data_IF_470070789689
#
_entry.id   IF_470070789689
#
_cell.length_a   1.000
_cell.length_b   1.000
_cell.length_c   1.000
_cell.angle_alpha   90.00
_cell.angle_beta   90.00
_cell.angle_gamma   90.00
#
_symmetry.space_group_name_H-M   'P 1'
#
loop_
_entity.id
_entity.type
_entity.pdbx_description
1 polymer ?
#
# COMPACT_ATOMS: atom_id res chain seq x y z
N UNK A 1 -1.94 -5.91 -19.39
CA UNK A 1 -2.30 -4.43 -19.35
C UNK A 1 -1.36 -3.82 -20.64
N UNK A 2 -2.13 -2.41 -21.01
CA UNK A 2 -1.28 -1.82 -22.20
C UNK A 2 -1.17 -0.49 -22.14
N UNK A 3 -2.69 0.26 -21.39
CA UNK A 3 -2.58 1.76 -21.25
C UNK A 3 -3.44 1.72 -19.52
N UNK A 4 -2.47 2.26 -18.64
CA UNK A 4 -2.76 2.06 -17.49
C UNK A 4 -2.90 3.29 -16.84
N UNK A 5 -3.92 3.98 -15.93
CA UNK A 5 -4.35 4.64 -14.78
C UNK A 5 -3.81 4.77 -13.58
N UNK A 6 -3.07 5.42 -13.00
CA UNK A 6 -3.24 5.59 -11.57
C UNK A 6 -4.02 6.66 -10.67
N UNK A 7 -4.74 5.83 -10.30
CA UNK A 7 -5.59 7.03 -9.59
C UNK A 7 -4.92 7.20 -7.77
N UNK A 8 -4.43 8.32 -7.64
CA UNK A 8 -3.67 8.10 -6.66
C UNK A 8 -2.06 8.75 -6.36
N UNK A 9 -1.62 8.88 -7.95
CA UNK A 9 -0.35 8.90 -8.37
C UNK A 9 0.94 9.55 -7.55
N UNK A 10 0.36 10.63 -6.66
CA UNK A 10 1.18 11.69 -5.94
C UNK A 10 0.91 11.11 -4.57
N UNK A 11 0.75 10.04 -4.11
CA UNK A 11 0.85 9.00 -2.54
C UNK A 11 1.92 8.37 -2.82
N UNK A 12 2.17 7.95 -1.19
CA UNK A 12 3.49 6.83 -0.99
C UNK A 12 3.80 5.62 -2.35
N UNK A 13 2.17 5.10 -2.44
CA UNK A 13 2.63 3.69 -3.29
C UNK A 13 2.43 4.18 -4.76
N UNK A 14 1.75 5.29 -5.00
CA UNK A 14 1.15 5.93 -6.10
C UNK A 14 2.11 6.27 -7.14
N UNK A 15 3.40 7.52 -6.28
CA UNK A 15 4.39 7.88 -6.84
C UNK A 15 5.37 7.10 -7.46
N UNK A 16 6.05 5.55 -6.58
CA UNK A 16 6.90 4.81 -7.26
C UNK A 16 6.56 3.64 -7.53
N UNK A 17 4.50 3.35 -7.82
CA UNK A 17 4.29 2.61 -9.00
C UNK A 17 4.29 3.22 -9.78
N UNK A 18 4.11 4.62 -10.50
CA UNK A 18 3.90 4.93 -11.59
C UNK A 18 5.02 4.84 -12.34
N UNK A 19 5.90 5.28 -11.54
CA UNK A 19 7.62 5.34 -12.45
C UNK A 19 7.85 3.73 -12.49
N UNK A 20 7.85 2.77 -11.70
CA UNK A 20 8.04 1.49 -11.98
C UNK A 20 6.99 1.29 -13.13
N UNK A 21 5.79 1.17 -13.30
CA UNK A 21 4.94 1.04 -14.78
C UNK A 21 5.20 1.48 -15.80
N UNK A 22 6.09 2.80 -15.71
CA UNK A 22 6.73 3.38 -16.77
C UNK A 22 7.76 2.70 -17.74
N UNK A 23 8.32 2.56 -16.40
CA UNK A 23 9.74 1.69 -16.78
C UNK A 23 9.41 0.33 -17.05
N UNK A 24 8.37 -0.07 -17.38
CA UNK A 24 7.89 -1.63 -18.07
C UNK A 24 7.43 -1.81 -19.19
N UNK A 25 5.99 -0.69 -18.75
CA UNK A 25 5.18 -0.35 -20.22
C UNK A 25 5.43 1.09 -21.10
N UNK A 26 6.29 1.56 -20.82
CA UNK A 26 6.17 3.10 -21.30
C UNK A 26 5.95 4.03 -20.90
N UNK A 27 6.58 5.39 -21.17
CA UNK A 27 6.03 6.46 -19.98
C UNK A 27 4.51 7.12 -20.56
N UNK A 28 4.40 6.72 -22.07
CA UNK A 28 3.27 7.01 -22.39
C UNK A 28 2.24 6.11 -22.04
N UNK A 29 2.22 5.13 -21.74
CA UNK A 29 1.43 4.01 -21.82
C UNK A 29 0.62 4.10 -19.91
N UNK A 30 1.68 4.75 -19.23
CA UNK A 30 0.67 4.87 -18.09
C UNK A 30 0.20 6.81 -17.56
N UNK A 31 -0.60 6.95 -17.14
CA UNK A 31 -1.02 8.02 -16.61
C UNK A 31 -1.43 8.29 -15.34
N UNK A 32 -0.89 9.29 -15.28
CA UNK A 32 -0.29 9.80 -13.42
C UNK A 32 -1.85 10.58 -13.24
N UNK A 33 -2.67 10.48 -12.19
CA UNK A 33 -4.07 10.37 -11.75
C UNK A 33 -3.49 11.10 -10.63
N UNK A 34 -4.44 12.53 -10.81
CA UNK A 34 -4.51 13.01 -9.25
C UNK A 34 -5.13 14.12 -9.04
N UNK A 35 -5.06 14.71 -7.96
CA UNK A 35 -6.03 15.66 -7.24
C UNK A 35 -5.89 17.35 -7.35
N UNK A 36 -6.64 18.51 -7.52
CA UNK A 36 -6.29 19.98 -8.02
C UNK A 36 -5.20 19.75 -6.07
N UNK A 37 -4.21 20.54 -6.49
CA UNK A 37 -3.53 20.79 -5.02
C UNK A 37 -2.29 19.94 -4.83
N UNK A 38 -2.50 18.43 -5.25
CA UNK A 38 -1.56 17.69 -5.13
C UNK A 38 -0.96 17.10 -7.13
N UNK A 39 -0.16 18.09 -7.24
CA UNK A 39 -0.03 17.74 -8.93
C UNK A 39 1.35 17.33 -8.56
N UNK A 40 1.73 16.31 -9.22
CA UNK A 40 2.98 15.30 -10.01
C UNK A 40 4.12 16.74 -9.87
N UNK A 41 5.30 16.18 -9.60
CA UNK A 41 6.91 17.36 -9.59
C UNK A 41 7.31 16.30 -10.15
N UNK A 42 8.93 17.25 -10.88
CA UNK A 42 10.38 16.63 -10.82
C UNK A 42 9.79 15.61 -11.70
N UNK A 43 10.51 13.90 -11.66
CA UNK A 43 10.44 13.39 -12.67
C UNK A 43 9.18 12.43 -13.11
N UNK A 44 8.26 12.39 -12.02
CA UNK A 44 7.07 11.76 -12.05
C UNK A 44 6.56 12.84 -13.16
N UNK A 45 6.41 14.22 -13.21
CA UNK A 45 5.52 15.42 -14.11
C UNK A 45 6.32 14.79 -15.61
N UNK A 46 7.03 14.98 -15.19
CA UNK A 46 8.48 15.08 -16.48
C UNK A 46 8.39 13.69 -17.60
N UNK A 47 8.35 12.75 -17.00
CA UNK A 47 8.53 11.21 -17.83
C UNK A 47 6.98 10.45 -18.80
N UNK A 48 5.98 11.42 -18.04
CA UNK A 48 4.87 10.81 -19.03
C UNK A 48 3.67 11.59 -18.71
N UNK A 49 1.99 10.99 -19.32
CA UNK A 49 1.16 12.10 -19.10
C UNK A 49 0.90 12.03 -17.49
N UNK A 50 0.35 13.18 -17.31
CA UNK A 50 -0.48 13.32 -15.99
C UNK A 50 -2.12 13.86 -16.26
N UNK A 51 -2.56 13.72 -15.19
CA UNK A 51 -4.08 14.12 -15.30
C UNK A 51 -4.92 14.79 -14.11
N UNK A 52 -5.99 15.56 -13.99
CA UNK A 52 -6.60 15.74 -12.62
C UNK A 52 -7.43 14.19 -12.55
N UNK A 53 -7.66 13.33 -11.79
CA UNK A 53 -8.68 12.53 -11.70
C UNK A 53 -8.80 12.17 -10.23
N UNK A 54 -10.29 12.93 -9.94
CA UNK A 54 -10.98 13.11 -8.69
C UNK A 54 -12.02 11.56 -8.77
N UNK A 55 -11.57 11.11 -7.65
CA UNK A 55 -12.02 9.26 -7.47
C UNK A 55 -13.87 9.46 -7.23
N UNK A 56 -13.68 11.38 -6.59
CA UNK A 56 -15.02 11.36 -6.16
C UNK A 56 -16.34 12.18 -7.41
N UNK A 57 -15.51 12.12 -8.70
CA UNK A 57 -16.52 11.99 -9.54
C UNK A 57 -16.30 11.30 -10.99
N UNK A 58 -17.17 10.33 -10.78
CA UNK A 58 -17.37 9.08 -12.08
C UNK A 58 -16.81 9.79 -13.47
N UNK A 59 -17.69 10.89 -13.90
CA UNK A 59 -17.32 11.62 -15.13
C UNK A 59 -15.87 11.96 -15.44
N UNK A 60 -15.31 12.92 -14.49
CA UNK A 60 -13.79 12.73 -14.83
C UNK A 60 -13.32 11.46 -14.47
N UNK A 61 -13.26 10.52 -13.91
CA UNK A 61 -12.62 9.18 -14.05
C UNK A 61 -12.72 8.52 -15.64
N UNK A 62 -14.08 8.86 -15.89
CA UNK A 62 -14.53 8.11 -17.58
C UNK A 62 -14.06 8.92 -18.81
N UNK A 63 -14.06 10.60 -18.27
CA UNK A 63 -12.97 11.04 -19.36
C UNK A 63 -11.68 10.85 -19.48
N UNK A 64 -11.07 10.67 -18.28
CA UNK A 64 -9.31 9.87 -18.53
C UNK A 64 -9.58 8.75 -18.90
N UNK A 65 -10.00 7.96 -18.52
CA UNK A 65 -10.71 6.34 -19.31
C UNK A 65 -10.54 6.49 -20.62
N UNK A 66 -11.55 7.48 -21.06
CA UNK A 66 -11.90 7.43 -22.63
C UNK A 66 -10.06 8.40 -23.46
N UNK A 67 -10.27 9.31 -22.49
CA UNK A 67 -8.48 10.35 -23.18
C UNK A 67 -7.86 9.32 -23.71
N UNK A 68 -7.39 8.33 -22.96
CA UNK A 68 -5.81 7.45 -23.24
C UNK A 68 -6.44 5.73 -23.41
N UNK A 69 -7.55 5.95 -23.65
CA UNK A 69 -7.66 4.19 -24.35
C UNK A 69 -8.04 3.50 -22.72
N UNK A 70 -7.89 3.46 -21.64
CA UNK A 70 -7.13 2.88 -20.30
C UNK A 70 -8.20 1.48 -20.33
N UNK A 71 -6.97 0.39 -19.99
CA UNK A 71 -7.62 -0.76 -19.94
C UNK A 71 -7.11 -1.63 -18.51
N UNK A 72 -6.74 -0.75 -17.96
CA UNK A 72 -6.03 -0.86 -16.43
C UNK A 72 -6.18 0.56 -15.42
N UNK A 73 -7.03 0.00 -14.05
CA UNK A 73 -7.04 0.89 -13.07
C UNK A 73 -6.39 0.53 -12.03
N UNK A 74 -4.75 1.27 -11.12
CA UNK A 74 -4.83 1.03 -10.24
C UNK A 74 -5.70 2.29 -9.40
N UNK A 75 -6.55 1.70 -8.41
CA UNK A 75 -6.94 2.84 -7.39
C UNK A 75 -5.72 2.67 -5.95
N UNK A 76 -5.43 3.64 -5.76
CA UNK A 76 -4.34 4.02 -4.70
C UNK A 76 -4.87 5.17 -4.27
N UNK A 77 -6.41 5.63 -4.01
CA UNK A 77 -6.60 6.83 -3.43
C UNK A 77 -7.33 6.58 -2.07
N UNK A 78 -6.50 6.71 -1.11
CA UNK A 78 -7.53 6.80 0.24
C UNK A 78 -6.46 7.61 0.80
N UNK A 79 -7.41 7.76 2.17
CA UNK A 79 -6.88 8.36 3.61
C UNK A 79 -6.70 7.28 4.51
N UNK A 80 -4.99 7.50 5.07
CA UNK A 80 -4.05 6.38 5.99
C UNK A 80 -5.06 6.85 7.20
N UNK A 81 -5.33 5.56 7.83
CA UNK A 81 -5.55 5.06 9.00
C UNK A 81 -5.74 6.09 10.43
N UNK A 82 -5.15 7.13 10.54
CA UNK A 82 -5.17 8.16 11.71
C UNK A 82 -5.55 9.18 11.39
N UNK A 83 -5.17 9.75 9.93
CA UNK A 83 -6.07 10.50 9.15
C UNK A 83 -7.83 10.32 9.54
N UNK A 84 -7.56 9.20 9.18
CA UNK A 84 -8.99 8.75 8.55
C UNK A 84 -10.16 8.62 10.00
N UNK A 85 -9.56 8.28 10.95
CA UNK A 85 -10.00 8.25 12.16
C UNK A 85 -10.13 9.55 12.79
N UNK A 86 -9.78 10.86 12.21
CA UNK A 86 -10.37 12.08 12.36
C UNK A 86 -11.01 13.14 11.35
N UNK A 87 -10.96 12.59 10.53
CA UNK A 87 -12.31 12.27 9.00
C UNK A 87 -13.27 11.13 8.51
N UNK A 88 -14.00 11.06 9.34
CA UNK A 88 -14.39 9.34 9.71
C UNK A 88 -15.79 9.74 7.87
N UNK A 89 -16.13 10.77 7.96
CA UNK A 89 -17.46 10.42 6.64
C UNK A 89 -16.51 10.74 5.18
N UNK A 90 -15.11 11.44 5.38
CA UNK A 90 -14.49 12.00 4.21
C UNK A 90 -13.48 10.88 3.88
N UNK A 91 -13.32 9.70 5.06
CA UNK A 91 -12.61 8.55 4.56
C UNK A 91 -13.87 7.54 3.66
N UNK A 92 -14.84 7.41 4.30
CA UNK A 92 -16.31 6.37 3.75
C UNK A 92 -16.07 7.06 2.18
N UNK A 93 -16.42 8.51 2.18
CA UNK A 93 -16.95 9.13 0.91
C UNK A 93 -15.49 8.58 -0.28
N UNK A 94 -14.61 9.11 0.34
CA UNK A 94 -13.33 8.50 -0.73
C UNK A 94 -13.18 7.26 -0.66
N UNK A 95 -12.79 6.40 0.70
CA UNK A 95 -12.73 5.01 0.40
C UNK A 95 -13.79 4.10 -0.50
N UNK A 96 -14.96 4.21 -0.23
CA UNK A 96 -15.85 3.59 -0.56
C UNK A 96 -16.52 4.40 -1.56
N UNK A 97 -17.07 5.67 -1.48
CA UNK A 97 -17.90 6.22 -2.91
C UNK A 97 -16.78 6.61 -4.04
N UNK A 98 -15.73 6.44 -3.86
CA UNK A 98 -14.60 6.86 -4.95
C UNK A 98 -14.47 5.43 -5.25
N UNK A 99 -14.48 4.16 -4.82
CA UNK A 99 -13.89 3.00 -5.14
C UNK A 99 -15.22 2.39 -6.15
N UNK A 100 -16.42 2.52 -5.47
CA UNK A 100 -18.41 2.51 -6.46
C UNK A 100 -17.82 3.27 -7.47
N UNK A 101 -17.55 4.26 -7.30
CA UNK A 101 -16.94 5.21 -8.99
C UNK A 101 -16.17 4.60 -9.97
N UNK A 102 -15.51 4.42 -9.60
CA UNK A 102 -14.37 3.27 -9.97
C UNK A 102 -14.61 2.16 -10.77
N UNK A 103 -15.39 1.31 -9.53
CA UNK A 103 -16.13 0.18 -10.26
C UNK A 103 -16.96 -0.03 -11.00
N UNK A 104 -18.11 1.34 -11.18
CA UNK A 104 -18.79 1.35 -12.41
C UNK A 104 -17.86 1.91 -13.73
N UNK A 105 -17.08 2.70 -13.72
CA UNK A 105 -16.44 3.05 -14.78
C UNK A 105 -15.59 1.62 -15.25
N UNK A 106 -15.16 1.14 -14.75
CA UNK A 106 -14.38 -0.06 -15.05
C UNK A 106 -15.48 -1.03 -15.89
N UNK A 107 -16.69 -1.00 -15.30
CA UNK A 107 -17.96 -2.17 -15.77
C UNK A 107 -18.25 -1.51 -16.99
N UNK A 108 -18.43 -0.21 -17.13
CA UNK A 108 -18.86 0.58 -18.27
C UNK A 108 -17.86 0.06 -19.43
N UNK A 109 -16.48 0.31 -19.48
CA UNK A 109 -15.00 0.81 -20.14
C UNK A 109 -14.46 -0.78 -20.22
N UNK A 110 -14.97 -1.85 -19.60
CA UNK A 110 -13.89 -3.08 -19.71
C UNK A 110 -12.70 -2.91 -18.81
N UNK A 111 -12.96 -1.58 -18.27
CA UNK A 111 -11.09 -1.67 -17.13
C UNK A 111 -11.08 -3.09 -16.57
N UNK A 112 -9.69 -3.17 -16.15
CA UNK A 112 -9.09 -4.03 -15.07
C UNK A 112 -9.08 -3.04 -13.79
N UNK A 113 -9.36 -3.85 -12.74
CA UNK A 113 -8.81 -2.68 -11.48
C UNK A 113 -8.87 -3.63 -10.48
N UNK A 114 -7.37 -2.88 -9.93
CA UNK A 114 -6.32 -3.44 -8.55
C UNK A 114 -6.88 -2.07 -7.66
N UNK A 115 -6.91 -2.58 -6.26
CA UNK A 115 -7.67 -1.52 -5.47
C UNK A 115 -7.13 -2.17 -4.37
N UNK A 116 -5.76 -1.67 -3.53
CA UNK A 116 -4.93 -2.46 -2.11
C UNK A 116 -6.34 -2.28 -1.10
N UNK A 117 -5.67 -3.68 -0.58
CA UNK A 117 -6.33 -3.85 1.20
C UNK A 117 -5.45 -3.36 2.45
N UNK A 118 -5.40 -3.62 3.38
CA UNK A 118 -4.29 -3.66 4.15
C UNK A 118 -4.77 -4.80 5.42
N UNK A 119 -4.05 -4.87 6.08
CA UNK A 119 -3.96 -5.55 7.24
C UNK A 119 -4.90 -5.15 8.27
N UNK A 120 -5.04 -3.69 8.11
CA UNK A 120 -6.02 -2.85 8.67
C UNK A 120 -7.63 -3.03 8.66
N UNK A 121 -7.78 -4.34 7.31
CA UNK A 121 -8.70 -4.95 7.52
C UNK A 121 -9.15 -6.24 8.63
N UNK A 122 -8.27 -6.48 9.10
CA UNK A 122 -8.68 -7.39 10.45
C UNK A 122 -8.92 -6.56 11.79
N UNK A 123 -9.31 -7.42 12.50
CA UNK A 123 -9.54 -6.62 13.85
C UNK A 123 -9.27 -7.66 15.40
N UNK A 124 -9.54 -7.62 16.69
CA UNK A 124 -8.53 -8.13 17.86
C UNK A 124 -9.40 -9.69 17.92
N UNK A 125 -10.76 -10.03 17.32
CA UNK A 125 -11.07 -11.23 17.17
C UNK A 125 -10.37 -12.35 15.76
N UNK A 126 -9.30 -11.81 14.93
CA UNK A 126 -8.54 -12.51 13.81
C UNK A 126 -7.40 -13.22 14.68
N UNK A 127 -7.06 -14.25 14.21
CA UNK A 127 -6.02 -14.90 14.68
C UNK A 127 -4.51 -14.17 14.42
N UNK A 128 -4.00 -13.74 15.62
CA UNK A 128 -2.95 -12.75 15.13
C UNK A 128 -1.57 -13.31 14.28
N UNK A 129 -1.59 -14.67 14.48
CA UNK A 129 0.07 -15.74 13.95
C UNK A 129 -0.34 -16.38 12.91
N UNK A 130 0.01 -15.90 12.24
CA UNK A 130 -0.53 -16.40 10.58
C UNK A 130 -1.65 -16.67 10.44
N UNK A 131 -2.35 -14.80 10.45
CA UNK A 131 -3.42 -14.75 9.72
C UNK A 131 -4.05 -15.64 8.46
N UNK A 132 -5.31 -16.55 8.44
CA UNK A 132 -5.52 -16.85 7.52
C UNK A 132 -5.78 -16.11 6.47
N UNK A 133 -6.18 -16.46 4.95
CA UNK A 133 -6.57 -16.24 3.87
C UNK A 133 -7.73 -15.70 4.13
N UNK A 134 -8.73 -16.44 4.41
CA UNK A 134 -10.12 -16.25 4.86
C UNK A 134 -10.51 -16.37 6.53
N UNK A 135 -11.01 -15.67 6.71
CA UNK A 135 -11.16 -15.10 8.18
C UNK A 135 -11.72 -14.32 8.78
N UNK A 136 -12.20 -14.17 10.08
CA UNK A 136 -12.97 -13.05 10.73
C UNK A 136 -12.50 -12.18 10.50
N UNK A 137 -13.07 -10.54 9.40
CA UNK A 137 -12.70 -9.43 9.51
C UNK A 137 -13.60 -8.88 10.27
N UNK A 138 -12.75 -8.06 11.47
CA UNK A 138 -13.98 -7.27 12.47
C UNK A 138 -13.22 -5.74 13.11
N UNK A 139 -12.85 -5.27 11.82
CA UNK A 139 -11.72 -3.85 11.95
C UNK A 139 -12.87 -3.08 13.27
N UNK A 140 -12.14 -2.25 14.00
CA UNK A 140 -12.32 -0.85 14.87
C UNK A 140 -12.30 0.22 14.25
N UNK A 141 -11.24 0.39 13.03
CA UNK A 141 -10.98 1.71 12.67
C UNK A 141 -12.41 1.99 11.26
N UNK A 142 -12.38 3.42 10.90
CA UNK A 142 -13.29 3.40 9.78
C UNK A 142 -12.15 3.30 8.71
N UNK A 143 -10.94 3.35 8.72
CA UNK A 143 -9.97 3.21 7.32
C UNK A 143 -9.97 1.43 7.36
N UNK A 144 -10.59 0.34 8.42
CA UNK A 144 -10.29 -0.73 8.27
C UNK A 144 -11.64 -1.49 7.59
N UNK A 145 -12.88 -0.85 8.57
CA UNK A 145 -13.92 -1.10 7.82
C UNK A 145 -14.22 -0.78 6.32
N UNK A 146 -13.72 0.32 6.07
CA UNK A 146 -13.49 0.50 4.73
C UNK A 146 -12.77 -0.08 3.72
N UNK A 147 -11.63 -0.76 3.91
CA UNK A 147 -10.97 -1.98 3.57
C UNK A 147 -12.04 -3.24 3.28
N UNK A 148 -12.60 -3.38 4.00
CA UNK A 148 -13.66 -5.10 4.42
C UNK A 148 -14.31 -4.96 3.65
N UNK A 149 -14.98 -3.23 3.30
CA UNK A 149 -15.86 -2.88 2.06
C UNK A 149 -15.61 -3.12 0.95
N UNK A 150 -14.20 -2.30 0.92
CA UNK A 150 -14.01 -2.59 -0.18
C UNK A 150 -13.45 -3.84 -1.23
N UNK A 151 -12.70 -4.71 0.00
CA UNK A 151 -12.95 -6.18 -0.56
C UNK A 151 -13.95 -6.98 -1.19
N UNK A 152 -15.09 -6.74 -0.48
CA UNK A 152 -16.64 -7.35 -0.36
C UNK A 152 -16.97 -7.01 -1.93
N UNK A 153 -17.19 -5.30 -2.19
CA UNK A 153 -17.46 -4.90 -3.07
C UNK A 153 -16.64 -5.29 -4.34
N UNK A 154 -15.49 -5.33 -4.69
CA UNK A 154 -14.77 -5.78 -5.53
C UNK A 154 -15.06 -7.18 -5.69
N UNK A 155 -14.99 -7.88 -4.89
CA UNK A 155 -15.67 -9.66 -5.46
C UNK A 155 -17.01 -9.42 -5.96
N UNK A 156 -18.32 -8.80 -5.42
CA UNK A 156 -19.89 -8.54 -6.09
C UNK A 156 -19.44 -8.11 -7.63
N UNK A 157 -18.62 -6.96 -7.80
CA UNK A 157 -18.53 -6.89 -9.08
C UNK A 157 -17.90 -7.87 -9.73
N UNK A 158 -16.85 -8.12 -9.53
CA UNK A 158 -16.53 -9.50 -10.07
C UNK A 158 -17.33 -10.84 -10.41
N UNK A 159 -17.72 -11.14 -9.38
CA UNK A 159 -18.97 -12.40 -9.43
C UNK A 159 -20.27 -12.06 -10.22
N UNK A 160 -20.51 -10.50 -10.31
CA UNK A 160 -21.92 -10.00 -10.71
C UNK A 160 -22.21 -9.89 -12.42
N UNK A 161 -20.32 -8.85 -12.41
CA UNK A 161 -20.40 -8.09 -13.21
C UNK A 161 -19.35 -8.72 -14.55
N UNK A 162 -18.47 -9.60 -14.32
CA UNK A 162 -17.22 -9.54 -14.45
C UNK A 162 -16.45 -8.96 -14.37
N UNK A 163 -16.14 -7.86 -14.20
CA UNK A 163 -15.04 -6.58 -13.62
C UNK A 163 -13.47 -7.54 -13.42
N UNK A 164 -12.84 -7.45 -13.65
CA UNK A 164 -11.72 -8.47 -13.11
C UNK A 164 -10.88 -7.36 -12.10
N UNK A 165 -11.50 -7.66 -11.09
CA UNK A 165 -10.79 -6.66 -9.99
C UNK A 165 -9.94 -7.79 -9.62
N UNK A 166 -8.70 -7.52 -8.68
CA UNK A 166 -7.46 -7.88 -7.68
C UNK A 166 -7.49 -6.72 -6.91
N UNK A 167 -6.67 -7.71 -5.49
CA UNK A 167 -6.17 -6.55 -4.59
C UNK A 167 -5.56 -7.44 -3.90
N UNK A 168 -4.55 -6.94 -2.74
CA UNK A 168 -3.45 -7.37 -1.83
C UNK A 168 -3.78 -6.56 -0.56
N UNK A 169 -3.72 -7.38 0.42
CA UNK A 169 -3.71 -6.79 1.60
C UNK A 169 -2.63 -7.04 2.14
N UNK A 170 -1.79 -5.42 1.94
CA UNK A 170 -0.80 -4.44 2.18
C UNK A 170 -0.82 -5.03 3.51
N UNK A 171 0.71 -5.49 3.98
CA UNK A 171 1.29 -4.91 5.31
C UNK A 171 1.37 -3.44 5.71
N UNK A 172 2.49 -3.12 6.82
CA UNK A 172 3.09 -1.84 6.65
C UNK A 172 3.78 -1.98 5.73
N UNK A 173 4.66 -1.10 5.00
CA UNK A 173 5.77 -0.31 3.75
C UNK A 173 6.67 0.34 4.62
N UNK A 174 7.81 -0.47 3.88
CA UNK A 174 8.88 0.77 4.19
C UNK A 174 9.40 1.34 2.83
N UNK A 175 9.30 2.61 2.76
CA UNK A 175 10.33 2.97 1.29
C UNK A 175 11.10 4.37 1.94
N UNK A 176 12.16 3.88 0.83
CA UNK A 176 13.10 5.25 0.85
C UNK A 176 13.48 6.50 -0.07
N UNK A 177 11.88 6.34 -0.67
CA UNK A 177 11.78 7.31 -1.70
C UNK A 177 10.82 8.33 -1.12
N UNK A 178 9.64 7.82 -0.78
CA UNK A 178 8.73 8.56 0.22
C UNK A 178 8.53 8.67 1.72
N UNK A 179 9.17 10.03 2.19
CA UNK A 179 8.88 10.49 3.53
C UNK A 179 7.24 9.75 4.34
N UNK A 180 7.32 9.12 5.49
CA UNK A 180 6.39 8.58 6.05
C UNK A 180 4.78 9.81 6.32
N UNK A 181 3.54 9.38 6.33
CA UNK A 181 2.63 9.81 5.63
C UNK A 181 1.52 9.94 7.08
N UNK A 182 2.17 9.91 8.17
CA UNK A 182 1.50 9.62 9.63
C UNK A 182 0.05 8.35 9.38
N UNK A 183 0.93 7.04 9.16
CA UNK A 183 0.51 5.65 9.49
C UNK A 183 0.69 5.11 11.10
N UNK A 184 0.76 3.77 11.05
CA UNK A 184 0.74 3.42 12.75
C UNK A 184 2.52 3.02 12.30
N UNK A 185 2.64 2.42 10.70
CA UNK A 185 3.64 1.63 10.70
C UNK A 185 5.11 2.62 9.99
N UNK A 186 4.73 3.66 10.30
CA UNK A 186 5.59 5.03 9.77
C UNK A 186 6.99 4.82 10.70
N UNK A 187 6.95 4.15 12.01
CA UNK A 187 8.17 3.86 13.26
C UNK A 187 9.16 3.11 11.84
N UNK A 188 8.83 2.75 12.06
CA UNK A 188 9.41 1.53 10.73
C UNK A 188 10.78 2.32 9.30
N UNK A 189 10.20 3.30 9.45
CA UNK A 189 10.57 4.32 8.11
C UNK A 189 11.12 5.25 8.94
N UNK A 190 11.02 6.02 9.72
CA UNK A 190 11.18 6.93 10.81
C UNK A 190 12.92 6.71 11.33
N UNK A 191 12.92 5.53 11.94
CA UNK A 191 13.93 4.61 12.56
C UNK A 191 15.21 5.10 11.78
N UNK A 192 15.45 4.83 10.08
CA UNK A 192 16.21 4.79 9.45
C UNK A 192 17.05 6.55 9.16
N UNK A 193 15.68 7.58 8.81
CA UNK A 193 15.99 8.56 8.97
C UNK A 193 16.96 9.75 9.92
N UNK A 194 16.64 8.59 11.19
CA UNK A 194 17.14 8.96 12.50
C UNK A 194 18.74 8.72 12.36
N UNK A 195 18.69 7.33 11.76
CA UNK A 195 19.69 6.74 12.58
C UNK A 195 20.67 7.37 11.34
N UNK A 196 20.34 7.58 10.14
CA UNK A 196 21.44 8.23 8.77
C UNK A 196 21.81 9.38 9.41
N UNK A 197 20.87 10.65 10.31
CA UNK A 197 21.11 11.87 10.37
C UNK A 197 22.12 11.67 11.95
N UNK A 198 22.16 10.45 12.39
CA UNK A 198 22.52 10.76 13.52
C UNK A 198 22.00 10.80 14.79
N UNK A 199 20.84 10.48 14.80
CA UNK A 199 19.91 11.00 15.61
C UNK A 199 19.35 9.91 16.80
N UNK A 200 19.25 10.25 17.82
CA UNK A 200 18.43 9.69 18.12
C UNK A 200 17.16 8.74 18.17
N UNK A 201 16.46 8.04 18.09
CA UNK A 201 15.08 7.70 17.67
C UNK A 201 14.14 7.39 18.73
N UNK A 202 13.13 8.20 18.87
CA UNK A 202 12.12 8.01 19.88
C UNK A 202 10.80 6.96 19.35
N UNK A 203 10.84 5.57 19.69
CA UNK A 203 10.13 5.02 19.01
C UNK A 203 8.47 5.10 19.94
N UNK A 204 7.78 5.49 19.00
CA UNK A 204 6.15 5.32 19.83
C UNK A 204 5.67 4.15 20.06
N UNK A 205 5.68 2.76 19.21
CA UNK A 205 5.32 2.15 19.63
C UNK A 205 6.16 1.01 20.21
N UNK A 206 5.59 -0.06 21.13
CA UNK A 206 6.34 -0.64 22.59
C UNK A 206 7.26 -1.95 22.08
N UNK A 207 7.91 -2.36 22.76
CA UNK A 207 8.67 -3.82 22.67
C UNK A 207 8.08 -4.55 22.80
N UNK A 208 8.47 -5.76 21.64
CA UNK A 208 7.64 -6.91 21.53
C UNK A 208 5.97 -6.73 20.51
N UNK A 209 5.72 -5.29 20.40
CA UNK A 209 4.63 -5.70 19.39
C UNK A 209 5.24 -5.56 17.57
N UNK A 210 4.87 -6.90 17.49
CA UNK A 210 5.31 -7.96 16.15
C UNK A 210 3.87 -6.63 14.86
N UNK A 211 4.95 -6.97 14.04
CA UNK A 211 4.11 -6.05 12.54
C UNK A 211 4.43 -6.91 11.82
N UNK A 212 4.18 -7.14 10.68
CA UNK A 212 3.89 -7.27 9.37
C UNK A 212 4.31 -6.25 8.21
N UNK A 213 5.34 -6.38 8.14
CA UNK A 213 6.21 -5.42 6.89
C UNK A 213 6.83 -5.86 5.73
N UNK A 214 6.70 -4.69 4.84
CA UNK A 214 7.09 -5.30 3.56
C UNK A 214 8.07 -3.73 2.90
N UNK A 215 9.10 -4.66 2.57
CA UNK A 215 9.68 -3.05 1.44
C UNK A 215 9.27 -2.59 0.36
N UNK A 216 8.60 -1.78 -0.13
CA UNK A 216 8.03 -0.97 -1.25
C UNK A 216 8.16 -1.67 -2.89
N UNK A 217 9.79 -1.98 -2.48
CA UNK A 217 9.91 -3.02 -4.20
C UNK A 217 9.05 -4.29 -4.29
N UNK A 218 9.11 -4.67 -3.11
CA UNK A 218 8.35 -6.02 -2.67
C UNK A 218 7.00 -5.84 -3.24
N UNK A 219 6.28 -4.46 -2.71
CA UNK A 219 4.93 -3.82 -2.69
C UNK A 219 4.51 -3.46 -4.27
N UNK A 220 5.38 -3.03 -5.33
CA UNK A 220 5.59 -2.55 -6.34
C UNK A 220 5.04 -4.02 -7.03
N UNK A 221 6.04 -4.93 -6.85
CA UNK A 221 6.05 -6.25 -7.57
C UNK A 221 4.84 -7.05 -7.54
N UNK A 222 4.48 -6.95 -5.82
CA UNK A 222 3.04 -7.60 -6.01
C UNK A 222 1.84 -7.10 -6.49
N UNK A 223 2.34 -5.81 -7.10
CA UNK A 223 1.10 -4.88 -7.72
C UNK A 223 0.99 -5.86 -9.33
N UNK A 224 2.32 -5.90 -9.85
CA UNK A 224 2.74 -5.82 -11.08
C UNK A 224 2.29 -7.57 -11.25
N UNK A 225 2.89 -8.10 -10.03
CA UNK A 225 2.89 -9.51 -10.89
C UNK A 225 1.73 -10.04 -10.64
N UNK A 226 0.26 -9.63 -9.61
CA UNK A 226 -0.99 -10.31 -9.61
C UNK A 226 -1.60 -9.53 -10.72
N UNK A 227 -1.32 -8.50 -11.05
CA UNK A 227 -2.50 -8.17 -12.04
C UNK A 227 -1.98 -8.44 -13.96
N UNK A 228 -0.66 -9.28 -13.45
CA UNK A 228 -0.29 -10.13 -15.13
C UNK A 228 -0.36 -11.35 -14.59
N UNK A 229 -0.78 -11.68 -13.57
CA UNK A 229 -1.32 -13.27 -13.17
C UNK A 229 -2.43 -13.63 -14.24
N UNK A 230 -2.34 -14.49 -14.54
CA UNK A 230 -3.65 -15.75 -14.97
C UNK A 230 -4.32 -15.74 -14.26
N UNK A 231 -5.68 -14.96 -15.04
CA UNK A 231 -6.78 -14.94 -13.97
C UNK A 231 -7.84 -16.11 -14.10
N UNK A 232 -7.85 -17.54 -14.77
CA UNK A 232 -7.90 -18.53 -14.35
C UNK A 232 -7.17 -19.28 -12.83
N UNK A 233 -5.55 -19.04 -12.32
CA UNK A 233 -5.17 -19.55 -11.33
C UNK A 233 -6.45 -18.47 -10.15
N UNK A 234 -6.30 -17.82 -10.66
CA UNK A 234 -6.80 -16.96 -8.94
C UNK A 234 -8.37 -17.19 -8.91
N UNK A 235 -8.40 -17.68 -7.60
CA UNK A 235 -8.92 -17.96 -6.65
C UNK A 235 -9.45 -17.36 -5.40
N UNK A 236 -8.64 -16.20 -4.92
CA UNK A 236 -8.93 -15.56 -3.73
C UNK A 236 -8.73 -14.14 -4.31
N UNK A 237 -8.70 -13.90 -5.54
CA UNK A 237 -8.72 -12.51 -6.30
C UNK A 237 -8.60 -11.06 -6.10
N UNK A 238 -9.86 -10.92 -4.66
CA UNK A 238 -9.63 -9.87 -3.93
C UNK A 238 -9.08 -10.86 -2.24
N UNK A 239 -8.23 -9.88 -1.89
CA UNK A 239 -7.28 -9.34 -1.15
C UNK A 239 -6.45 -10.46 -1.17
N UNK A 240 -5.78 -10.83 -1.75
CA UNK A 240 -4.70 -11.82 -1.02
C UNK A 240 -3.75 -11.48 0.54
N UNK A 241 -4.03 -12.10 1.14
CA UNK A 241 -2.70 -11.98 2.64
C UNK A 241 -1.43 -11.97 1.62
N UNK A 242 -0.42 -11.45 1.95
CA UNK A 242 1.18 -10.71 1.17
C UNK A 242 1.68 -10.62 2.17
N UNK A 243 2.99 -11.05 2.68
CA UNK A 243 3.78 -11.45 3.44
C UNK A 243 5.39 -11.20 3.34
N UNK A 244 6.04 -10.47 3.90
CA UNK A 244 7.37 -10.32 3.37
C UNK A 244 8.30 -10.37 4.59
N UNK A 245 8.24 -9.79 5.79
CA UNK A 245 8.79 -9.78 7.14
C UNK A 245 8.01 -9.69 8.04
N UNK A 246 8.04 -10.31 9.79
CA UNK A 246 7.11 -9.76 11.01
C UNK A 246 8.59 -9.65 11.97
N UNK A 247 8.42 -8.36 12.40
CA UNK A 247 9.58 -7.48 13.47
C UNK A 247 8.65 -7.06 14.15
N UNK A 248 9.89 -6.64 15.14
CA UNK A 248 9.40 -5.72 16.09
C UNK A 248 10.21 -4.64 16.37
N UNK A 249 10.14 -3.50 16.98
CA UNK A 249 10.84 -2.40 16.88
C UNK A 249 12.19 -2.41 17.34
N UNK A 250 12.77 -3.35 18.28
CA UNK A 250 13.65 -3.93 18.85
C UNK A 250 14.49 -4.58 17.65
N UNK A 251 14.07 -5.47 17.03
CA UNK A 251 14.71 -6.04 15.99
C UNK A 251 15.34 -4.96 14.77
N UNK A 252 14.67 -4.55 14.29
CA UNK A 252 14.72 -3.26 13.54
C UNK A 252 15.84 -2.71 14.17
N UNK A 253 16.11 -2.30 15.33
CA UNK A 253 17.21 -1.47 15.99
C UNK A 253 18.20 -2.29 16.23
N UNK A 254 17.77 -3.23 16.55
CA UNK A 254 19.52 -4.04 16.21
C UNK A 254 20.19 -4.27 14.98
N UNK A 255 19.44 -4.26 13.88
CA UNK A 255 19.64 -4.59 12.51
C UNK A 255 20.46 -3.54 12.06
N UNK A 256 20.14 -1.83 12.20
CA UNK A 256 20.78 -0.81 12.02
C UNK A 256 22.33 -0.72 13.10
N UNK A 257 22.00 -1.04 13.99
CA UNK A 257 23.36 -1.31 15.09
C UNK A 257 23.93 -2.18 14.19
N UNK A 258 23.93 -3.16 13.99
CA UNK A 258 25.21 -3.84 13.13
C UNK A 258 25.88 -3.06 12.24
N UNK A 259 25.33 -1.80 11.35
CA UNK A 259 25.80 -0.99 10.28
C UNK A 259 25.98 0.68 11.11
N UNK A 260 25.68 0.91 11.85
CA UNK A 260 25.90 1.90 12.59
C UNK A 260 25.99 1.99 14.47
N UNK A 261 27.43 1.50 14.63
CA UNK A 261 26.97 1.09 16.13
C UNK A 261 26.99 1.98 17.40
N UNK A 262 26.56 3.08 16.75
CA UNK A 262 26.76 4.36 18.00
C UNK A 262 25.01 4.38 17.67
N UNK A 263 24.04 4.15 17.03
CA UNK A 263 22.76 4.59 16.93
C UNK A 263 22.15 3.88 17.94
N UNK A 264 21.52 4.74 18.55
CA UNK A 264 20.33 4.95 20.06
C UNK A 264 18.88 4.84 19.94
N UNK A 265 17.86 4.38 20.36
CA UNK A 265 16.89 4.24 20.53
C UNK A 265 16.07 4.64 21.66
N UNK A 266 14.72 4.89 22.11
CA UNK A 266 14.52 5.08 23.20
C UNK A 266 13.14 4.76 23.07
N UNK A 267 12.16 4.30 24.07
CA UNK A 267 11.01 4.09 24.01
C UNK A 267 10.10 5.48 24.51
N UNK A 268 9.43 5.65 23.88
CA UNK A 268 7.76 7.00 24.33
C UNK A 268 6.77 6.53 23.56
N UNK A 269 5.74 5.27 24.25
CA UNK A 269 4.74 4.82 23.44
C UNK A 269 3.53 5.91 23.26
N UNK A 270 3.36 6.05 22.33
CA UNK A 270 2.13 6.65 21.85
C UNK A 270 0.80 5.46 21.82
N UNK A 271 -0.10 6.40 22.72
CA UNK A 271 -1.50 5.26 22.75
C UNK A 271 -2.48 5.02 22.05
N UNK A 272 -2.44 5.67 20.98
CA UNK A 272 -3.39 5.63 20.02
C UNK A 272 -2.60 4.92 18.92
N UNK A 273 -1.10 5.09 18.45
CA UNK A 273 -0.65 4.35 17.40
C UNK A 273 -0.15 3.03 18.05
N UNK A 274 -0.52 2.85 19.48
CA UNK A 274 0.18 1.30 20.11
C UNK A 274 -1.44 0.75 20.17
N UNK A 275 -2.74 1.62 20.47
CA UNK A 275 -3.96 0.27 20.08
C UNK A 275 -4.06 0.08 18.83
N UNK A 276 -3.83 0.58 18.17
CA UNK A 276 -3.73 0.62 16.52
C UNK A 276 -3.13 -0.87 16.12
N UNK A 277 -1.96 -0.53 16.61
CA UNK A 277 -0.71 -1.81 16.31
C UNK A 277 -1.33 -3.03 16.94
N UNK A 278 -1.79 -2.71 18.19
CA UNK A 278 -2.17 -3.82 18.75
C UNK A 278 -3.57 -4.76 18.67
N UNK A 279 -4.35 -3.99 17.35
CA UNK A 279 -5.15 -4.71 16.34
C UNK A 279 -5.06 -5.54 15.45
N UNK A 280 -3.81 -5.37 15.04
CA UNK A 280 -3.43 -5.82 13.69
C UNK A 280 -2.75 -7.01 14.13
N UNK A 281 -3.16 -8.27 13.18
CA UNK A 281 -1.99 -9.15 13.33
C UNK A 281 -0.95 -9.17 13.01
N UNK A 282 0.23 -10.20 13.88
CA UNK A 282 2.01 -10.10 13.85
C UNK A 282 2.17 -10.31 12.73
N UNK A 283 1.41 -11.57 11.94
CA UNK A 283 1.69 -11.73 10.53
C UNK A 283 0.83 -12.40 10.14
N UNK A 284 1.19 -12.49 8.24
CA UNK A 284 -0.30 -13.16 7.71
C UNK A 284 -0.01 -14.29 7.27
N UNK A 285 -0.39 -15.08 6.74
CA UNK A 285 -0.28 -16.52 6.07
C UNK A 285 -0.77 -16.15 4.44
N UNK A 286 0.65 -16.35 3.70
CA UNK A 286 0.37 -15.88 2.39
C UNK A 286 0.38 -16.90 1.33
N UNK A 287 -0.16 -18.27 1.78
CA UNK A 287 0.21 -19.04 1.07
C UNK A 287 -0.65 -19.38 -0.30
N UNK A 288 -1.83 -18.89 -0.39
CA UNK A 288 -2.75 -18.84 -1.25
C UNK A 288 -1.79 -17.74 -2.21
N UNK A 289 -1.34 -16.56 -1.96
CA UNK A 289 -0.65 -15.95 -3.23
C UNK A 289 0.54 -16.51 -4.02
N UNK A 290 0.92 -17.32 -2.87
CA UNK A 290 2.48 -18.61 -3.12
C UNK A 290 1.93 -19.12 -4.43
N UNK A 291 0.57 -19.64 -4.66
CA UNK A 291 0.12 -21.02 -4.96
C UNK A 291 -0.81 -20.30 -6.25
N UNK A 292 -1.12 -19.40 -6.35
CA UNK A 292 -2.29 -18.62 -6.89
C UNK A 292 -1.28 -17.70 -7.95
N UNK A 293 -0.70 -17.26 -7.87
CA UNK A 293 0.06 -16.30 -8.78
C UNK A 293 1.89 -15.92 -8.48
N UNK A 294 2.21 -17.43 -7.76
CA UNK A 294 3.86 -17.46 -7.56
C UNK A 294 4.47 -16.01 -6.47
N UNK A 295 3.81 -15.54 -5.95
CA UNK A 295 4.30 -14.92 -4.78
C UNK A 295 5.51 -15.37 -4.37
N UNK A 296 6.48 -14.24 -4.15
CA UNK A 296 7.76 -14.53 -3.14
C UNK A 296 8.27 -12.87 -3.18
N UNK A 297 8.53 -12.84 -1.82
CA UNK A 297 8.91 -11.42 -1.45
C UNK A 297 10.55 -11.63 -1.52
N UNK A 298 11.40 -10.70 -1.99
CA UNK A 298 12.53 -10.27 -2.01
C UNK A 298 13.72 -10.39 -1.10
N UNK A 299 12.93 -9.38 -0.43
CA UNK A 299 13.75 -8.71 0.98
C UNK A 299 13.70 -9.50 2.08
N UNK A 300 14.28 -9.69 2.91
CA UNK A 300 14.25 -9.60 4.42
C UNK A 300 15.13 -8.55 5.15
N UNK A 301 14.74 -8.87 7.04
CA UNK A 301 14.88 -7.41 7.27
C UNK A 301 16.48 -6.64 7.51
N UNK A 302 17.33 -7.72 6.64
CA UNK A 302 18.55 -7.28 7.07
C UNK A 302 18.83 -6.46 5.45
N UNK A 303 18.63 -7.34 4.51
CA UNK A 303 18.68 -7.06 3.07
C UNK A 303 17.83 -5.83 3.01
N UNK A 304 17.14 -5.32 3.07
CA UNK A 304 16.33 -4.14 3.23
C UNK A 304 16.93 -3.08 4.15
N UNK A 305 17.18 -3.46 5.19
CA UNK A 305 18.45 -2.10 6.11
C UNK A 305 19.26 -2.06 5.72
N UNK A 306 20.13 -2.16 4.78
CA UNK A 306 21.17 -2.26 3.66
C UNK A 306 20.69 -1.59 2.83
N UNK A 307 19.96 -1.66 2.31
CA UNK A 307 19.20 -0.74 0.93
C UNK A 307 18.87 0.34 1.42
N UNK A 308 18.19 0.55 2.47
CA UNK A 308 17.37 1.36 3.29
C UNK A 308 18.74 3.06 3.92
N UNK A 309 19.85 2.00 4.71
CA UNK A 309 20.68 2.57 4.81
C UNK A 309 21.47 3.15 3.71
N UNK A 310 21.80 2.39 2.56
CA UNK A 310 22.85 3.44 1.37
C UNK A 310 21.91 4.20 0.55
N UNK A 311 20.65 3.77 0.43
CA UNK A 311 19.50 4.85 -0.21
C UNK A 311 19.47 6.29 0.12
N UNK A 312 18.84 6.23 1.76
CA UNK A 312 18.90 7.07 2.51
C UNK A 312 20.21 7.88 2.59
N UNK A 313 21.45 7.67 3.21
CA UNK A 313 22.66 7.99 2.95
C UNK A 313 22.92 9.11 1.90
N UNK A 314 22.71 8.51 0.40
CA UNK A 314 22.84 9.36 -0.57
C UNK A 314 22.30 10.05 -0.89
N UNK A 315 20.98 10.18 -0.78
CA UNK A 315 19.64 11.05 -0.88
C UNK A 315 19.78 12.61 0.04
N UNK A 316 19.62 12.02 1.56
CA UNK A 316 20.70 13.22 2.37
C UNK A 316 21.50 13.96 2.31
N UNK A 317 22.65 13.52 1.45
CA UNK A 317 23.93 14.21 1.16
C UNK A 317 23.59 14.88 0.14
N UNK A 318 22.73 14.98 -1.21
CA UNK A 318 22.37 15.67 -2.26
C UNK A 318 21.68 16.59 -1.63
#
# INVERSE_FOLDING_TARGET
MKNILIIGATGQIGSELTMNLRSIYGNDHVVAGYIKGAEPKGELLESGPSEICDITNAQNIADVVNKYNIDTIYNLAALLSVVAEGKPLLAWHIGIGGLWNVLEVAREHGCAVFTPSSIGSFGPGTPAYKTPQDTIQRPKTIYGISKVTGELLSDYYYNKYGVDTRSVRFPGLISNVTPPGGGTTDYAVDIYYSAVRGEKFICPIAQGTYMDMMYMPDALNACVQLMEADPARLVHRNSFNIASMSFEPNQIYETIREELPGFQMEYQVDPLKQSIASSWPDCLDDMCARKEWDWKPQFDLHSMTLDMLEKLSARLKA
#
